data_IF_353806982776
#
_entry.id   IF_353806982776
#
_cell.length_a   1.000
_cell.length_b   1.000
_cell.length_c   1.000
_cell.angle_alpha   90.00
_cell.angle_beta   90.00
_cell.angle_gamma   90.00
#
_symmetry.space_group_name_H-M   'P 1'
#
loop_
_entity.id
_entity.type
_entity.pdbx_description
1 polymer ?
#
# COMPACT_ATOMS: atom_id res chain seq x y z
N UNK A 1 -0.91 33.70 -7.76
CA UNK A 1 0.12 33.22 -6.56
C UNK A 1 -0.97 33.58 -5.36
N UNK A 2 -0.67 32.56 -4.38
CA UNK A 2 -1.72 32.85 -3.28
C UNK A 2 -0.33 33.40 -2.35
N UNK A 3 -1.05 34.47 -1.38
CA UNK A 3 -0.56 35.47 -0.19
C UNK A 3 0.31 34.43 0.77
N UNK A 4 1.20 35.31 1.29
CA UNK A 4 1.72 34.72 2.40
C UNK A 4 0.77 33.98 3.58
N UNK A 5 1.08 33.14 4.02
CA UNK A 5 -0.32 32.86 5.30
C UNK A 5 0.97 32.30 6.84
N UNK A 6 0.70 33.51 7.71
CA UNK A 6 1.82 33.11 8.99
C UNK A 6 1.10 32.74 9.57
N UNK A 7 -0.09 32.24 9.78
CA UNK A 7 -1.27 31.54 10.50
C UNK A 7 -0.70 29.66 10.26
N UNK A 8 -1.24 29.78 8.99
CA UNK A 8 -0.24 28.16 8.80
C UNK A 8 1.16 27.73 9.16
N UNK A 9 2.47 29.03 8.73
CA UNK A 9 3.71 28.53 8.88
C UNK A 9 3.55 28.37 10.83
N UNK A 10 2.88 29.34 11.48
CA UNK A 10 2.96 28.91 13.26
C UNK A 10 2.17 27.72 13.65
N UNK A 11 1.32 27.17 12.81
CA UNK A 11 0.71 25.77 12.90
C UNK A 11 1.74 24.92 13.22
N UNK A 12 1.94 24.88 11.83
CA UNK A 12 3.01 23.92 11.66
C UNK A 12 4.30 23.59 12.53
N UNK A 13 5.10 25.01 12.27
CA UNK A 13 5.54 24.99 13.72
C UNK A 13 5.16 24.34 14.97
N UNK A 14 4.10 25.16 15.67
CA UNK A 14 3.97 24.13 17.21
C UNK A 14 3.46 22.80 16.69
N UNK A 15 3.01 22.37 15.86
CA UNK A 15 2.84 20.69 15.75
C UNK A 15 4.52 19.95 15.76
N UNK A 16 4.95 20.91 15.00
CA UNK A 16 7.09 20.32 14.97
C UNK A 16 7.66 20.64 15.88
N UNK A 17 7.40 21.24 16.74
CA UNK A 17 8.15 22.18 17.78
C UNK A 17 8.62 20.73 18.85
N UNK A 18 8.52 19.79 18.62
CA UNK A 18 8.61 18.78 19.39
C UNK A 18 9.83 18.23 18.60
N UNK A 19 11.18 18.12 18.82
CA UNK A 19 12.10 17.68 18.57
C UNK A 19 12.46 16.11 18.55
N UNK A 20 12.02 15.36 19.10
CA UNK A 20 11.01 14.06 18.82
C UNK A 20 10.12 14.12 17.96
N UNK A 21 10.01 13.68 16.61
CA UNK A 21 8.74 13.49 15.94
C UNK A 21 7.53 12.69 16.79
N UNK A 22 6.57 13.18 18.02
CA UNK A 22 6.04 12.48 18.65
C UNK A 22 5.24 11.73 17.67
N UNK A 23 4.18 10.55 18.34
CA UNK A 23 3.75 9.82 17.46
C UNK A 23 1.96 10.46 16.89
N UNK A 24 1.96 10.67 16.02
CA UNK A 24 1.08 10.68 15.28
C UNK A 24 0.77 12.52 15.00
N UNK A 25 1.84 12.86 15.04
CA UNK A 25 2.27 14.04 14.22
C UNK A 25 1.05 14.19 12.93
N UNK A 26 1.62 12.72 11.83
CA UNK A 26 0.93 13.09 10.48
C UNK A 26 -0.80 14.06 11.16
N UNK A 27 -1.52 12.76 11.62
CA UNK A 27 -2.96 13.48 12.45
C UNK A 27 -3.20 14.80 12.80
N UNK A 28 -1.88 15.42 13.56
CA UNK A 28 -1.68 16.66 14.25
C UNK A 28 -1.96 17.70 13.56
N UNK A 29 -0.92 17.41 11.98
CA UNK A 29 -0.89 18.55 10.49
C UNK A 29 -1.95 18.51 9.71
N UNK A 30 -2.44 16.82 9.74
CA UNK A 30 -3.77 16.76 8.93
C UNK A 30 -4.98 16.31 9.98
N UNK A 31 -5.50 17.33 10.67
CA UNK A 31 -6.92 16.59 11.44
C UNK A 31 -7.54 15.66 10.84
N UNK A 32 -8.14 16.30 9.76
CA UNK A 32 -9.19 15.59 8.58
C UNK A 32 -8.45 14.27 8.27
N UNK A 33 -7.18 13.83 8.10
CA UNK A 33 -6.63 12.67 7.55
C UNK A 33 -7.42 11.36 7.96
N UNK A 34 -8.52 10.47 7.70
CA UNK A 34 -9.06 9.15 7.85
C UNK A 34 -8.24 8.19 7.18
N UNK A 35 -7.32 8.30 6.25
CA UNK A 35 -6.75 6.88 5.57
C UNK A 35 -5.44 7.40 4.93
N UNK A 36 -4.23 6.62 4.33
CA UNK A 36 -3.11 6.94 3.49
C UNK A 36 -3.08 5.74 2.49
N UNK A 37 -3.20 6.00 1.55
CA UNK A 37 -2.14 5.08 0.72
C UNK A 37 -0.96 5.04 0.59
N UNK A 38 -0.44 3.51 0.64
CA UNK A 38 1.04 3.48 0.54
C UNK A 38 0.98 1.57 0.41
N UNK A 39 2.10 1.36 -0.46
CA UNK A 39 2.97 -0.15 0.01
C UNK A 39 2.90 -0.65 1.34
N UNK A 40 2.22 -1.72 1.41
CA UNK A 40 2.14 -2.15 2.88
C UNK A 40 2.74 -3.81 2.85
N UNK A 41 2.53 -4.46 1.73
CA UNK A 41 3.15 -6.03 2.21
C UNK A 41 4.38 -5.88 1.53
N UNK A 42 5.16 -7.79 1.99
CA UNK A 42 5.71 -7.98 1.52
C UNK A 42 7.61 -7.20 2.34
N UNK A 43 8.37 -6.52 1.27
CA UNK A 43 9.25 -6.18 1.82
C UNK A 43 9.08 -4.22 2.50
N UNK A 44 7.78 -3.99 2.45
CA UNK A 44 7.36 -2.61 2.84
C UNK A 44 6.77 -2.95 4.27
N UNK A 45 6.16 -4.64 4.79
CA UNK A 45 5.65 -4.34 6.10
C UNK A 45 6.16 -4.34 7.35
N UNK A 46 7.63 -4.53 7.24
CA UNK A 46 8.25 -3.75 8.74
C UNK A 46 8.47 -2.35 8.24
N UNK A 47 7.94 -1.61 7.82
CA UNK A 47 7.75 0.07 8.12
C UNK A 47 6.36 0.46 8.23
N UNK A 48 5.20 -0.44 8.54
CA UNK A 48 4.05 -0.67 9.17
C UNK A 48 3.70 -0.10 10.03
N UNK A 49 4.81 -0.24 11.63
CA UNK A 49 5.18 0.33 13.06
C UNK A 49 5.33 1.58 12.82
N UNK A 50 6.64 1.76 12.03
CA UNK A 50 6.77 3.25 11.36
C UNK A 50 5.65 4.42 11.18
N UNK A 51 5.04 3.81 10.11
CA UNK A 51 4.10 4.44 9.25
C UNK A 51 2.83 4.68 10.60
N UNK A 52 2.49 3.94 11.08
CA UNK A 52 1.29 3.98 12.31
C UNK A 52 1.98 4.65 13.41
N UNK A 53 2.89 4.77 13.69
CA UNK A 53 3.51 5.46 14.56
C UNK A 53 3.66 7.28 14.21
N UNK A 54 3.98 7.65 12.95
CA UNK A 54 3.62 8.74 12.22
C UNK A 54 2.34 9.21 12.14
N UNK A 55 1.71 8.67 11.24
CA UNK A 55 0.55 9.02 10.92
C UNK A 55 -1.06 9.15 12.44
N UNK A 56 -0.73 8.01 12.95
CA UNK A 56 -1.56 7.83 14.37
C UNK A 56 -2.23 6.60 13.99
N UNK A 57 -1.99 5.81 15.14
CA UNK A 57 -2.88 4.24 15.26
C UNK A 57 -4.56 4.56 14.78
N UNK A 58 -5.00 5.24 14.79
CA UNK A 58 -6.42 5.45 14.20
C UNK A 58 -6.85 6.39 12.65
N UNK A 59 -5.33 5.97 11.54
CA UNK A 59 -5.31 6.14 10.54
C UNK A 59 -4.81 5.14 9.67
N UNK A 60 -6.21 4.46 8.73
CA UNK A 60 -6.19 3.36 8.16
C UNK A 60 -4.87 3.71 7.07
N UNK A 61 -4.29 2.69 7.02
CA UNK A 61 -3.28 2.41 5.78
C UNK A 61 -3.67 1.40 4.68
N UNK A 62 -4.18 1.79 3.60
CA UNK A 62 -4.84 0.89 2.41
C UNK A 62 -3.57 0.91 0.69
N UNK A 63 -3.35 -0.76 1.38
CA UNK A 63 -2.40 -0.81 0.50
C UNK A 63 -3.25 -1.15 -1.30
N UNK A 64 -3.10 -0.11 -1.87
CA UNK A 64 -3.76 0.44 -2.98
C UNK A 64 -4.05 -0.95 -4.10
N UNK A 65 -2.52 -0.16 -5.21
CA UNK A 65 -2.36 -1.24 -6.73
C UNK A 65 -0.98 -2.00 -6.46
N UNK A 66 -1.09 -3.25 -6.84
CA UNK A 66 -0.10 -4.24 -7.53
C UNK A 66 0.04 -3.23 -8.67
N UNK A 67 1.31 -2.69 -9.01
CA UNK A 67 1.48 -2.73 -10.06
C UNK A 67 3.27 -3.01 -10.05
N UNK A 68 3.50 -3.39 -11.58
CA UNK A 68 5.33 -3.05 -12.12
C UNK A 68 5.13 -2.37 -13.00
N UNK A 69 6.15 -1.77 -13.55
CA UNK A 69 6.56 -0.36 -14.73
C UNK A 69 5.77 -1.08 -16.08
N UNK A 70 5.82 -2.57 -16.25
CA UNK A 70 5.49 -3.29 -16.96
C UNK A 70 3.87 -3.86 -17.15
N UNK A 71 2.80 -2.86 -16.17
CA UNK A 71 1.44 -3.30 -15.92
C UNK A 71 1.01 -2.73 -14.30
N UNK A 72 -0.40 -2.79 -14.65
CA UNK A 72 -0.87 -2.97 -13.22
C UNK A 72 -1.56 -4.22 -13.21
N UNK A 73 -1.62 -5.05 -12.24
CA UNK A 73 -1.91 -6.15 -12.43
C UNK A 73 -2.96 -6.43 -11.38
N UNK A 74 -3.30 -5.52 -10.20
CA UNK A 74 -4.32 -6.15 -9.33
C UNK A 74 -4.35 -4.29 -8.56
N UNK A 75 -6.22 -4.33 -8.16
CA UNK A 75 -6.36 -3.82 -7.10
C UNK A 75 -6.54 -4.45 -5.98
N UNK A 76 -6.35 -4.02 -4.62
CA UNK A 76 -7.16 -4.04 -3.67
C UNK A 76 -8.43 -3.47 -3.34
N UNK A 77 -8.92 -4.38 -3.17
CA UNK A 77 -10.86 -3.92 -3.45
C UNK A 77 -11.40 -4.02 -1.67
N UNK A 78 -10.27 -4.65 -0.78
CA UNK A 78 -10.66 -3.55 1.06
C UNK A 78 -9.81 -2.79 1.33
N UNK A 79 -10.49 -2.33 2.38
CA UNK A 79 -10.45 -1.53 2.87
C UNK A 79 -9.80 -1.99 3.99
N UNK A 80 -9.52 -3.20 4.30
CA UNK A 80 -9.06 -4.21 6.37
C UNK A 80 -7.50 -4.90 5.55
N UNK A 81 -7.98 -5.05 4.30
CA UNK A 81 -6.98 -6.91 4.10
C UNK A 81 -5.80 -5.69 3.48
N UNK A 82 -4.77 -5.46 3.50
CA UNK A 82 -3.81 -5.08 2.83
C UNK A 82 -2.82 -5.87 1.57
N UNK A 83 -3.10 -7.37 1.73
CA UNK A 83 -1.92 -7.89 0.86
C UNK A 83 -3.15 -8.92 -0.11
N UNK A 84 -4.25 -8.22 -0.05
CA UNK A 84 -5.16 -9.02 -0.56
C UNK A 84 -5.70 -8.03 -2.29
N UNK A 85 -4.71 -8.70 -3.45
CA UNK A 85 -5.03 -7.90 -4.56
C UNK A 85 -5.87 -8.94 -5.65
N UNK A 86 -6.91 -7.96 -6.16
CA UNK A 86 -7.88 -8.44 -7.49
C UNK A 86 -7.14 -8.16 -8.64
N UNK A 87 -6.90 -9.61 -9.82
CA UNK A 87 -6.22 -8.99 -10.91
C UNK A 87 -7.50 -8.06 -11.80
N UNK A 88 -6.54 -7.47 -12.73
CA UNK A 88 -6.86 -6.02 -13.22
C UNK A 88 -7.47 -6.66 -14.77
N UNK A 89 -8.17 -7.93 -14.98
CA UNK A 89 -8.05 -8.52 -16.42
C UNK A 89 -8.12 -7.25 -17.30
N UNK A 90 -8.76 -6.37 -17.04
CA UNK A 90 -8.78 -5.77 -18.28
C UNK A 90 -7.38 -4.58 -18.58
N UNK A 91 -6.59 -4.68 -17.93
CA UNK A 91 -5.40 -4.26 -18.03
C UNK A 91 -4.13 -4.73 -18.87
N UNK A 92 -4.15 -6.30 -18.99
CA UNK A 92 -3.25 -7.07 -20.09
C UNK A 92 -3.83 -8.32 -20.09
N UNK A 93 -3.28 -9.53 -21.46
CA UNK A 93 -3.18 -10.58 -21.08
C UNK A 93 -2.39 -11.20 -19.77
N UNK A 94 -2.30 -11.67 -19.13
CA UNK A 94 -1.70 -12.61 -17.92
C UNK A 94 -2.08 -14.15 -17.95
N UNK A 95 -0.94 -15.04 -17.85
CA UNK A 95 -1.14 -16.18 -17.33
C UNK A 95 -0.04 -16.51 -16.23
N UNK A 96 -0.44 -17.73 -15.17
CA UNK A 96 0.65 -18.10 -14.61
C UNK A 96 1.72 -18.98 -15.06
N UNK A 97 2.67 -19.07 -14.34
CA UNK A 97 3.66 -20.47 -14.79
C UNK A 97 3.04 -21.17 -13.29
N UNK A 98 2.95 -22.33 -12.94
CA UNK A 98 2.66 -23.17 -11.51
C UNK A 98 4.36 -23.17 -11.34
N UNK A 99 4.61 -23.64 -9.93
CA UNK A 99 5.84 -23.64 -9.48
C UNK A 99 6.39 -24.92 -9.90
N UNK A 100 5.79 -25.84 -10.05
CA UNK A 100 6.18 -27.69 -10.49
C UNK A 100 6.56 -27.05 -12.20
N UNK A 101 6.46 -26.38 -12.82
CA UNK A 101 6.74 -25.53 -14.39
C UNK A 101 8.17 -24.59 -13.79
N UNK A 102 8.70 -24.04 -12.94
CA UNK A 102 9.74 -23.68 -12.96
C UNK A 102 11.00 -23.68 -13.44
N UNK A 103 11.54 -24.79 -13.45
CA UNK A 103 12.54 -25.17 -13.98
C UNK A 103 12.40 -26.65 -15.19
N UNK A 104 11.08 -26.47 -15.90
CA UNK A 104 11.22 -27.53 -16.52
C UNK A 104 11.71 -26.98 -18.14
N UNK A 105 12.16 -27.74 -18.80
CA UNK A 105 12.74 -27.07 -20.41
C UNK A 105 11.70 -26.02 -21.10
N UNK A 106 10.57 -27.17 -21.15
CA UNK A 106 9.37 -26.39 -22.19
C UNK A 106 7.98 -25.91 -21.28
N UNK A 107 7.73 -24.75 -20.13
CA UNK A 107 7.12 -24.41 -19.14
C UNK A 107 5.56 -24.44 -20.05
N UNK A 108 4.95 -24.44 -19.03
CA UNK A 108 3.22 -24.56 -19.56
C UNK A 108 2.46 -23.45 -18.64
N UNK A 109 2.50 -22.20 -19.01
CA UNK A 109 1.51 -21.16 -18.63
C UNK A 109 0.06 -22.13 -18.75
N UNK A 110 -0.76 -20.98 -16.96
CA UNK A 110 -1.84 -21.56 -16.96
C UNK A 110 -2.91 -20.25 -17.27
N UNK A 111 -4.06 -19.98 -17.19
CA UNK A 111 -4.77 -18.99 -17.40
C UNK A 111 -4.97 -18.95 -15.68
N UNK A 112 -5.59 -17.37 -15.91
CA UNK A 112 -5.75 -16.51 -14.00
C UNK A 112 -7.01 -17.66 -13.94
N UNK A 113 -8.15 -17.70 -14.63
CA UNK A 113 -9.24 -18.36 -14.51
C UNK A 113 -9.71 -19.50 -14.20
N UNK A 114 -8.25 -20.16 -14.57
CA UNK A 114 -7.60 -21.86 -14.06
C UNK A 114 -7.09 -22.06 -12.74
N UNK A 115 -6.20 -21.33 -12.29
CA UNK A 115 -5.51 -20.61 -11.02
C UNK A 115 -6.05 -21.34 -9.97
N UNK A 116 -5.81 -22.15 -9.17
CA UNK A 116 -6.24 -22.41 -7.82
C UNK A 116 -5.44 -21.72 -6.74
N UNK A 117 -6.20 -21.04 -6.02
CA UNK A 117 -5.72 -20.16 -4.36
C UNK A 117 -5.08 -21.08 -4.08
N UNK A 118 -3.99 -21.52 -3.64
CA UNK A 118 -3.06 -22.37 -2.66
C UNK A 118 -3.70 -21.76 -1.02
N UNK A 119 -3.61 -22.95 -0.31
CA UNK A 119 -4.02 -22.79 0.94
C UNK A 119 -3.24 -21.12 1.85
N UNK A 120 -3.91 -20.20 2.12
CA UNK A 120 -3.32 -18.83 2.26
C UNK A 120 -2.68 -19.54 3.95
N UNK A 121 -1.61 -19.87 4.41
CA UNK A 121 -1.09 -20.34 5.31
C UNK A 121 -0.87 -18.63 6.47
N UNK A 122 -1.80 -18.81 6.77
CA UNK A 122 -1.50 -17.72 8.28
C UNK A 122 -0.40 -16.82 9.02
#
# INVERSE_FOLDING_TARGET
>A
MQPPDPDLAQFVETVMDHTEMAPGWGKRLFPHLLMTRSRSGSTMEHYQTKLSAILGEDVACLGGDYSASEGCLGLNKSCTATNLFHHAVWNCYSELLPEDQWFVDQPRCISIDSAQIGEITP
#
